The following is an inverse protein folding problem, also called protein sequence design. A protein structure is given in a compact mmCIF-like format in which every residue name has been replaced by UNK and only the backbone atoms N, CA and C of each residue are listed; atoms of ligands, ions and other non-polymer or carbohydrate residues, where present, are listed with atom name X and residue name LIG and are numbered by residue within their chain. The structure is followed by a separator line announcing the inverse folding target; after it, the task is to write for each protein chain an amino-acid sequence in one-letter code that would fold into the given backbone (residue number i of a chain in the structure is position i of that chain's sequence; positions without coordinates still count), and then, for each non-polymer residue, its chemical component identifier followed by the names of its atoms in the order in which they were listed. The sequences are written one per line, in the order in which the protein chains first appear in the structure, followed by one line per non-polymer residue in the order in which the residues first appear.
data_IF_092637513433
#
_entry.id   IF_092637513433
#
_cell.length_a   1.000
_cell.length_b   1.000
_cell.length_c   1.000
_cell.angle_alpha   90.00
_cell.angle_beta   90.00
_cell.angle_gamma   90.00
#
_symmetry.space_group_name_H-M   'P 1'
#
loop_
_entity.id
_entity.type
_entity.pdbx_description
1 polymer ?
#
# COMPACT_ATOMS: atom_id res chain seq x y z
N UNK A 1 -0.95 -7.44 20.55
CA UNK A 1 -1.33 -8.37 21.03
C UNK A 1 -0.71 -9.76 20.71
N UNK A 2 -0.01 -9.67 19.72
CA UNK A 2 0.59 -11.33 18.58
C UNK A 2 1.61 -11.70 19.90
N UNK A 3 3.12 -10.53 20.24
CA UNK A 3 3.95 -11.05 21.07
C UNK A 3 3.86 -11.05 22.45
N UNK A 4 2.46 -10.88 22.97
CA UNK A 4 1.36 -11.07 24.05
C UNK A 4 1.26 -12.36 23.97
N UNK A 5 0.94 -12.98 23.03
CA UNK A 5 0.25 -14.84 23.04
C UNK A 5 1.06 -15.62 22.96
N UNK A 6 2.73 -15.26 22.54
CA UNK A 6 3.55 -15.91 22.43
C UNK A 6 4.29 -16.24 23.94
N UNK A 7 3.92 -15.49 24.63
CA UNK A 7 4.59 -15.31 25.88
C UNK A 7 3.71 -15.77 27.16
N UNK A 8 2.34 -15.92 26.59
CA UNK A 8 1.39 -16.22 27.62
C UNK A 8 1.67 -17.66 27.99
N UNK A 9 1.55 -17.79 29.24
CA UNK A 9 1.67 -19.11 30.18
C UNK A 9 0.71 -19.34 31.18
N UNK A 10 0.12 -21.11 30.85
CA UNK A 10 -0.78 -21.02 32.01
C UNK A 10 -0.49 -21.79 33.40
N UNK A 11 -1.03 -21.52 34.42
CA UNK A 11 -0.65 -21.72 35.87
C UNK A 11 0.11 -23.10 36.16
N UNK A 12 -0.16 -23.88 35.00
CA UNK A 12 1.02 -25.25 34.89
C UNK A 12 2.40 -24.89 34.30
N UNK A 13 2.49 -23.59 33.58
CA UNK A 13 3.73 -23.16 33.16
C UNK A 13 3.65 -23.82 30.91
N UNK A 14 2.08 -24.39 30.73
CA UNK A 14 2.24 -24.75 29.40
C UNK A 14 2.14 -23.48 28.70
N UNK A 15 2.23 -23.28 27.35
CA UNK A 15 1.71 -22.34 26.59
C UNK A 15 0.61 -21.99 26.48
N UNK A 16 -0.59 -20.83 26.83
CA UNK A 16 -1.55 -20.54 26.90
C UNK A 16 -2.36 -20.95 25.52
N UNK A 17 -1.41 -20.05 24.30
CA UNK A 17 -2.15 -20.54 22.76
C UNK A 17 -1.21 -21.03 21.82
N UNK A 18 -1.61 -21.67 21.23
CA UNK A 18 -1.18 -22.51 20.19
C UNK A 18 -0.55 -21.64 18.97
N UNK A 19 0.58 -21.63 18.17
CA UNK A 19 0.92 -20.93 17.25
C UNK A 19 -0.23 -20.56 16.14
N UNK A 20 -0.82 -21.58 15.80
CA UNK A 20 -1.77 -21.59 14.88
C UNK A 20 -3.03 -20.55 15.60
N UNK A 21 -3.28 -20.53 17.00
CA UNK A 21 -4.26 -19.35 17.30
C UNK A 21 -3.74 -18.05 17.00
N UNK A 22 -2.87 -18.09 17.07
CA UNK A 22 -1.98 -16.55 16.93
C UNK A 22 -2.06 -15.96 15.94
N UNK A 23 -2.38 -17.02 15.06
CA UNK A 23 -2.03 -16.46 13.32
C UNK A 23 -3.52 -16.12 13.11
N UNK A 24 -4.44 -16.84 13.40
CA UNK A 24 -5.89 -17.02 12.97
C UNK A 24 -6.17 -15.29 13.79
N UNK A 25 -6.00 -15.25 14.84
CA UNK A 25 -6.10 -13.77 15.56
C UNK A 25 -5.65 -12.94 14.29
N UNK A 26 -4.75 -13.18 14.20
CA UNK A 26 -4.14 -12.16 13.38
C UNK A 26 -4.34 -11.58 11.72
N UNK A 27 -5.46 -12.66 11.43
CA UNK A 27 -5.76 -12.86 9.71
C UNK A 27 -6.69 -10.81 10.03
N UNK A 28 -7.69 -10.45 10.50
CA UNK A 28 -8.44 -9.42 10.80
C UNK A 28 -7.22 -8.39 10.20
N UNK A 29 -6.46 -8.30 10.81
CA UNK A 29 -5.36 -6.99 10.97
C UNK A 29 -4.26 -7.05 9.47
N UNK A 30 -4.01 -8.27 8.78
CA UNK A 30 -3.83 -8.26 7.64
C UNK A 30 -4.47 -8.03 6.23
N UNK A 31 -5.96 -8.09 6.54
CA UNK A 31 -6.80 -7.92 5.90
C UNK A 31 -7.19 -6.50 5.50
N UNK A 32 -7.01 -5.55 6.99
CA UNK A 32 -7.00 -4.49 6.82
C UNK A 32 -5.97 -3.62 6.09
N UNK A 33 -4.82 -3.95 6.85
CA UNK A 33 -3.61 -3.90 6.19
C UNK A 33 -3.16 -3.96 4.35
N UNK A 34 -4.51 -4.84 3.54
CA UNK A 34 -4.28 -4.82 1.98
C UNK A 34 -4.92 -4.31 1.65
N UNK A 35 -6.42 -4.07 2.32
CA UNK A 35 -7.31 -2.96 2.25
C UNK A 35 -6.71 -0.97 2.46
N UNK A 36 -5.95 -1.18 3.45
CA UNK A 36 -5.25 0.35 3.18
C UNK A 36 -4.35 0.33 2.28
N UNK A 37 -3.52 -0.57 1.74
CA UNK A 37 -1.91 -0.44 0.55
C UNK A 37 -3.26 -0.37 -0.31
N UNK A 38 -4.32 -1.07 -0.70
CA UNK A 38 -5.20 -0.68 -1.82
C UNK A 38 -5.70 0.63 -2.57
N UNK A 39 -5.67 1.24 -1.35
CA UNK A 39 -6.56 2.49 -1.15
C UNK A 39 -5.82 3.69 -1.49
N UNK A 40 -3.89 3.44 -0.42
CA UNK A 40 -3.12 4.06 -1.40
C UNK A 40 -2.37 3.92 -2.36
N UNK A 41 -2.09 2.77 -2.80
CA UNK A 41 -2.39 2.18 -4.67
C UNK A 41 -2.77 2.68 -5.34
N UNK A 42 -4.12 2.98 -5.29
CA UNK A 42 -5.02 3.64 -6.35
C UNK A 42 -5.07 5.14 -6.32
N UNK A 43 -4.20 5.51 -5.10
CA UNK A 43 -3.95 7.16 -5.03
C UNK A 43 -2.62 7.43 -6.00
N UNK A 44 -1.43 6.22 -5.98
CA UNK A 44 -0.43 6.02 -6.98
C UNK A 44 -0.82 5.85 -8.23
N UNK A 45 -1.89 5.53 -8.53
CA UNK A 45 -1.89 5.45 -9.95
C UNK A 45 -2.50 6.39 -10.67
N UNK A 46 -3.32 7.45 -9.58
CA UNK A 46 -4.12 8.79 -10.06
C UNK A 46 -2.80 9.14 -10.16
N UNK A 47 -2.17 9.46 -9.60
CA UNK A 47 -0.85 10.73 -9.16
C UNK A 47 0.16 10.49 -11.05
N UNK A 48 0.04 8.79 -11.29
CA UNK A 48 1.07 8.72 -12.21
C UNK A 48 0.22 9.20 -13.42
N UNK A 49 -1.19 9.29 -13.53
CA UNK A 49 -1.69 9.26 -14.65
C UNK A 49 -1.64 10.69 -14.95
N UNK A 50 -1.94 11.61 -13.69
CA UNK A 50 -1.83 13.31 -13.76
C UNK A 50 -0.49 13.41 -14.07
N UNK A 51 0.94 13.17 -13.76
CA UNK A 51 2.28 13.22 -14.05
C UNK A 51 2.11 12.91 -15.47
N UNK A 52 1.73 12.03 -15.94
CA UNK A 52 1.90 11.26 -17.66
C UNK A 52 0.79 12.34 -18.58
N UNK A 53 0.08 12.72 -17.90
CA UNK A 53 -0.75 13.93 -18.74
C UNK A 53 0.15 15.16 -18.84
N UNK A 54 0.54 15.55 -17.78
CA UNK A 54 0.92 16.86 -17.49
C UNK A 54 2.33 16.80 -18.47
N UNK A 55 3.30 15.63 -18.66
CA UNK A 55 4.04 15.66 -19.59
C UNK A 55 4.17 15.56 -21.03
N UNK A 56 2.62 15.07 -21.07
CA UNK A 56 2.30 14.56 -23.04
C UNK A 56 1.95 16.20 -23.51
N UNK A 57 1.10 16.80 -22.41
CA UNK A 57 0.78 18.18 -22.74
C UNK A 57 2.01 19.51 -22.90
N UNK A 58 3.71 19.35 -21.68
CA UNK A 58 4.16 20.01 -22.14
C UNK A 58 5.17 19.74 -23.62
N UNK A 59 5.05 18.59 -23.96
CA UNK A 59 5.85 18.31 -25.03
C UNK A 59 4.93 18.56 -26.32
N UNK A 60 3.90 18.48 -25.89
CA UNK A 60 2.76 18.74 -27.27
C UNK A 60 3.08 20.94 -27.15
N UNK A 61 3.04 21.27 -26.37
CA UNK A 61 3.22 22.94 -26.40
C UNK A 61 4.57 23.05 -26.80
N UNK A 62 5.58 21.89 -26.31
CA UNK A 62 7.27 22.44 -26.75
C UNK A 62 7.10 22.18 -28.29
N UNK A 63 6.38 21.27 -28.87
CA UNK A 63 6.63 21.32 -30.43
C UNK A 63 5.13 22.54 -30.91
N UNK A 64 4.77 22.81 -30.84
CA UNK A 64 3.98 24.07 -31.49
C UNK A 64 5.15 25.20 -31.36
N UNK A 65 5.39 25.70 -30.28
CA UNK A 65 6.39 26.92 -30.26
C UNK A 65 7.62 26.42 -31.17
N UNK A 66 8.18 25.23 -31.24
CA UNK A 66 9.34 24.84 -32.36
C UNK A 66 8.65 25.03 -33.89
N UNK A 67 8.24 24.96 -34.24
CA UNK A 67 7.01 25.17 -35.45
C UNK A 67 6.60 26.66 -35.73
N UNK A 68 6.47 27.01 -34.72
CA UNK A 68 6.17 28.41 -34.89
C UNK A 68 7.54 29.74 -35.03
N UNK A 69 8.64 28.86 -33.79
CA UNK A 69 9.86 29.67 -34.16
C UNK A 69 10.45 29.58 -35.39
N UNK A 70 10.10 28.20 -36.54
CA UNK A 70 10.53 28.01 -37.74
C UNK A 70 9.94 28.88 -39.08
N UNK A 71 8.73 29.46 -38.37
CA UNK A 71 8.13 30.13 -39.90
C UNK A 71 8.69 31.83 -40.12
#
# INVERSE_FOLDING_TARGET
MQGLMWRDYDEFGSLTYTFIESVSAMHPYYVMRTVGGAIFNLGTWIMLYNVVMTVRQASAVRGVNAVAAKA
#
